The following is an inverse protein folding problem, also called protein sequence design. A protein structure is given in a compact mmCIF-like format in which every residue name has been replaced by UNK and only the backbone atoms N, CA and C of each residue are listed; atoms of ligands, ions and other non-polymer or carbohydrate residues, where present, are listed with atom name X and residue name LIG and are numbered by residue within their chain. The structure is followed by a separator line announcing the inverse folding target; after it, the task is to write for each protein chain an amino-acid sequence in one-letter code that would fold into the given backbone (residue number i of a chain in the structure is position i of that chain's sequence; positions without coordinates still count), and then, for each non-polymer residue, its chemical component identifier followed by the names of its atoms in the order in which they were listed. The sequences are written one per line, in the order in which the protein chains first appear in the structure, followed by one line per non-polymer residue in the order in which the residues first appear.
data_IF_246285726229
#
_entry.id   IF_246285726229
#
_cell.length_a   1.000
_cell.length_b   1.000
_cell.length_c   1.000
_cell.angle_alpha   90.00
_cell.angle_beta   90.00
_cell.angle_gamma   90.00
#
_symmetry.space_group_name_H-M   'P 1'
#
loop_
_entity.id
_entity.type
_entity.pdbx_description
1 polymer ?
#
# COMPACT_ATOMS: atom_id res chain seq x y z
N UNK A 1 7.93 1.23 -11.31
CA UNK A 1 7.69 1.72 -10.08
C UNK A 1 7.79 3.55 -9.61
N UNK A 2 8.91 4.47 -10.31
CA UNK A 2 8.64 5.52 -10.15
C UNK A 2 7.22 6.17 -11.54
N UNK A 3 7.54 5.29 -12.38
CA UNK A 3 6.06 6.04 -13.21
C UNK A 3 4.70 5.69 -12.83
N UNK A 4 4.77 4.58 -11.80
CA UNK A 4 3.18 4.34 -10.84
C UNK A 4 2.63 4.87 -10.05
N UNK A 5 3.63 6.02 -9.66
CA UNK A 5 3.06 7.10 -8.70
C UNK A 5 3.16 8.48 -9.55
N UNK A 6 3.62 8.65 -10.54
CA UNK A 6 3.73 10.38 -11.23
C UNK A 6 2.40 10.83 -11.09
N UNK A 7 0.91 10.28 -11.20
CA UNK A 7 -0.82 10.40 -11.66
C UNK A 7 -0.72 10.79 -10.00
N UNK A 8 -0.29 10.38 -8.74
CA UNK A 8 -0.91 10.11 -7.61
C UNK A 8 -0.20 11.34 -6.79
N UNK A 9 -1.48 12.40 -6.07
CA UNK A 9 -0.70 13.49 -4.75
C UNK A 9 -0.08 12.41 -4.07
N UNK A 10 0.36 13.13 -2.68
CA UNK A 10 1.21 12.64 -2.17
C UNK A 10 0.32 12.20 -0.74
N UNK A 11 -0.91 12.64 -0.62
CA UNK A 11 -1.62 12.22 0.55
C UNK A 11 -2.59 10.68 -0.36
N UNK A 12 -2.80 10.45 -1.54
CA UNK A 12 -3.28 9.62 -2.07
C UNK A 12 -1.65 8.22 -2.09
N UNK A 13 -0.65 8.70 -2.33
CA UNK A 13 0.18 7.66 -2.05
C UNK A 13 -0.01 7.25 -0.49
N UNK A 14 -0.24 8.31 0.89
CA UNK A 14 0.41 7.57 2.17
C UNK A 14 -0.88 6.32 2.27
N UNK A 15 -2.00 7.30 1.69
CA UNK A 15 -3.44 5.94 1.43
C UNK A 15 -3.08 4.95 1.18
N UNK A 16 -2.55 4.33 -0.12
CA UNK A 16 -2.32 3.32 -0.81
C UNK A 16 -1.26 2.76 0.15
N UNK A 17 0.18 3.10 0.58
CA UNK A 17 1.02 2.44 1.43
C UNK A 17 0.35 2.32 3.10
N UNK A 18 -0.33 2.69 3.32
CA UNK A 18 -0.98 1.94 4.76
C UNK A 18 -1.90 0.89 4.34
N UNK A 19 -2.66 1.18 2.96
CA UNK A 19 -3.47 -0.08 2.59
C UNK A 19 -2.85 -1.07 2.51
N UNK A 20 -1.78 -1.06 1.48
CA UNK A 20 -1.01 -2.18 1.09
C UNK A 20 -0.25 -2.91 2.51
N UNK A 21 0.52 -1.80 3.86
CA UNK A 21 0.60 -2.63 4.80
C UNK A 21 -0.15 -3.46 5.59
N UNK A 22 -1.30 -3.39 5.38
CA UNK A 22 -2.70 -3.77 5.96
C UNK A 22 -2.75 -5.26 5.48
N UNK A 23 -2.72 -4.89 4.48
CA UNK A 23 -3.21 -6.47 3.33
C UNK A 23 -1.69 -7.62 3.64
N UNK A 24 -0.57 -6.84 3.52
CA UNK A 24 0.72 -7.69 4.11
C UNK A 24 0.41 -8.53 5.24
N UNK A 25 0.23 -7.85 6.32
CA UNK A 25 -0.57 -8.11 7.60
C UNK A 25 -1.45 -9.28 7.79
N UNK A 26 -2.54 -8.81 7.19
CA UNK A 26 -3.89 -9.65 6.89
C UNK A 26 -3.04 -11.26 6.58
N UNK A 27 -2.17 -11.05 5.52
CA UNK A 27 -1.99 -12.35 4.90
C UNK A 27 -0.73 -13.23 5.62
N UNK A 28 0.00 -12.76 6.44
CA UNK A 28 0.56 -13.21 7.81
C UNK A 28 -0.38 -13.41 8.61
N UNK A 29 -1.45 -12.54 8.89
CA UNK A 29 -2.05 -13.80 9.99
C UNK A 29 -3.04 -14.37 9.23
N UNK A 30 -3.22 -15.03 8.16
CA UNK A 30 -3.72 -16.22 7.71
C UNK A 30 -3.09 -17.28 7.67
N UNK A 31 -1.48 -17.04 7.41
CA UNK A 31 -0.61 -18.05 7.38
C UNK A 31 -0.17 -19.18 8.57
N UNK A 32 -0.96 -18.15 9.96
CA UNK A 32 -0.89 -18.81 10.98
C UNK A 32 -1.98 -19.87 11.49
#
# INVERSE_FOLDING_TARGET
MKEMFVNISGEERKILIHVLLQMQKNVENIKE
#
